data_IF_297192967599
#
_entry.id   IF_297192967599
#
_cell.length_a   1.000
_cell.length_b   1.000
_cell.length_c   1.000
_cell.angle_alpha   90.00
_cell.angle_beta   90.00
_cell.angle_gamma   90.00
#
_symmetry.space_group_name_H-M   'P 1'
#
loop_
_entity.id
_entity.type
_entity.pdbx_description
1 polymer ?
#
# COMPACT_ATOMS: atom_id res chain seq x y z
N UNK A 1 5.18 9.05 -7.54
CA UNK A 1 6.15 9.42 -6.56
C UNK A 1 7.58 8.48 -6.93
N UNK A 2 8.72 9.23 -7.29
CA UNK A 2 10.03 8.13 -7.58
C UNK A 2 10.34 6.77 -6.32
N UNK A 3 9.97 5.84 -7.08
CA UNK A 3 10.03 4.70 -6.47
C UNK A 3 11.31 3.97 -5.70
N UNK A 4 11.97 4.62 -7.26
CA UNK A 4 13.69 4.04 -6.61
C UNK A 4 14.62 5.33 -5.79
N UNK A 5 13.93 6.50 -5.48
CA UNK A 5 14.43 7.02 -4.33
C UNK A 5 13.66 6.51 -3.38
N UNK A 6 13.02 6.69 -3.27
CA UNK A 6 12.01 6.12 -2.43
C UNK A 6 12.75 4.94 -1.36
N UNK A 7 13.09 4.06 -2.21
CA UNK A 7 13.60 2.76 -1.58
C UNK A 7 14.82 2.91 -1.31
N UNK A 8 15.65 4.00 -1.89
CA UNK A 8 17.14 4.25 -1.64
C UNK A 8 17.05 4.96 0.01
N UNK A 9 16.54 5.81 -0.20
CA UNK A 9 16.26 6.19 1.24
C UNK A 9 15.65 6.24 2.44
N UNK A 10 15.15 4.96 2.31
CA UNK A 10 14.47 3.55 3.24
C UNK A 10 15.97 2.92 3.45
N UNK A 11 16.91 2.18 2.85
CA UNK A 11 17.45 1.26 2.86
C UNK A 11 18.83 2.05 3.67
N UNK A 12 18.98 3.40 3.23
CA UNK A 12 20.04 4.06 3.98
C UNK A 12 19.49 4.45 5.27
N UNK A 13 18.80 3.97 6.14
CA UNK A 13 17.89 4.32 7.24
C UNK A 13 18.02 2.28 7.87
N UNK A 14 17.37 1.71 7.36
CA UNK A 14 16.79 0.22 7.25
C UNK A 14 18.07 -0.47 7.15
N UNK A 15 18.92 -0.31 6.22
CA UNK A 15 20.02 -1.39 5.48
C UNK A 15 19.42 -1.81 4.64
N UNK A 16 19.87 -2.30 3.69
CA UNK A 16 19.57 -3.19 2.56
C UNK A 16 18.23 -3.97 2.49
N UNK A 17 17.47 -4.32 1.68
CA UNK A 17 15.71 -4.44 1.89
C UNK A 17 15.86 -5.58 0.81
N UNK A 18 15.57 -6.93 1.15
CA UNK A 18 15.69 -7.76 -0.04
C UNK A 18 14.66 -7.51 -1.11
N UNK A 19 14.54 -7.75 -2.56
CA UNK A 19 13.92 -7.42 -3.36
C UNK A 19 12.43 -7.95 -3.47
N UNK A 20 12.87 -9.04 -3.35
CA UNK A 20 11.24 -9.87 -3.24
C UNK A 20 10.00 -8.58 -2.21
N UNK A 21 10.68 -8.27 -0.86
CA UNK A 21 10.00 -7.64 0.10
C UNK A 21 9.42 -5.81 -1.01
N UNK A 22 10.19 -5.91 -1.37
CA UNK A 22 10.05 -3.90 -2.91
C UNK A 22 9.23 -4.54 -3.30
N UNK A 23 9.20 -5.74 -3.87
CA UNK A 23 8.75 -5.91 -5.35
C UNK A 23 6.77 -6.79 -4.58
N UNK A 24 6.65 -7.36 -3.34
CA UNK A 24 5.51 -7.72 -2.76
C UNK A 24 4.94 -6.18 -1.89
N UNK A 25 5.73 -5.33 -1.65
CA UNK A 25 5.20 -3.58 -1.41
C UNK A 25 4.54 -3.58 -2.63
N UNK A 26 5.27 -3.07 -3.69
CA UNK A 26 4.65 -2.65 -4.71
C UNK A 26 3.77 -3.33 -5.84
N UNK A 27 3.57 -4.81 -5.47
CA UNK A 27 2.15 -5.16 -5.77
C UNK A 27 1.49 -4.68 -4.52
N UNK A 28 1.42 -4.99 -3.96
CA UNK A 28 0.52 -4.05 -2.90
C UNK A 28 0.01 -2.71 -3.19
N UNK A 29 0.73 -1.64 -3.98
CA UNK A 29 0.72 -0.86 -3.99
C UNK A 29 0.97 0.56 -2.73
N UNK A 30 1.69 -0.33 -1.81
CA UNK A 30 2.08 0.03 -0.57
C UNK A 30 3.22 0.91 -0.64
N UNK A 31 4.04 1.45 -1.89
CA UNK A 31 4.90 2.28 -1.74
C UNK A 31 4.41 3.32 -1.29
N UNK A 32 3.93 3.33 -0.63
CA UNK A 32 3.40 5.43 -0.28
C UNK A 32 3.01 5.53 1.43
N UNK A 33 2.16 6.52 1.45
CA UNK A 33 1.93 7.00 3.00
C UNK A 33 1.54 5.54 3.74
N UNK A 34 0.93 4.29 3.05
CA UNK A 34 0.05 3.80 3.65
C UNK A 34 1.64 2.89 3.52
N UNK A 35 2.66 2.36 3.84
CA UNK A 35 4.31 2.06 4.20
C UNK A 35 3.91 2.22 5.74
N UNK A 36 3.52 3.85 6.02
CA UNK A 36 3.69 3.96 7.79
C UNK A 36 2.48 3.32 8.53
N UNK A 37 1.19 2.85 8.01
CA UNK A 37 0.48 2.01 8.13
C UNK A 37 0.36 0.77 8.68
N UNK A 38 1.70 0.29 7.76
CA UNK A 38 2.04 -1.13 8.43
C UNK A 38 1.61 -1.85 9.97
N UNK A 39 0.88 -2.74 9.64
CA UNK A 39 0.71 -3.15 11.30
C UNK A 39 0.38 -4.83 10.85
N UNK A 40 0.76 -5.91 12.27
CA UNK A 40 0.74 -7.03 12.45
C UNK A 40 -0.18 -7.78 11.03
N UNK A 41 -1.53 -7.18 11.73
CA UNK A 41 -2.82 -7.59 10.52
C UNK A 41 -2.39 -7.00 9.53
N UNK A 42 -2.23 -6.11 9.10
CA UNK A 42 -1.75 -5.45 7.55
C UNK A 42 -0.73 -6.88 6.96
N UNK A 43 -0.26 -7.16 7.42
CA UNK A 43 0.99 -8.27 6.93
C UNK A 43 0.65 -9.57 6.85
N UNK A 44 -0.61 -9.62 7.93
CA UNK A 44 -1.28 -10.85 7.70
C UNK A 44 -2.07 -10.96 6.55
N UNK A 45 -2.62 -9.93 6.44
CA UNK A 45 -3.81 -9.70 4.92
C UNK A 45 -2.97 -9.81 4.09
N UNK A 46 -1.98 -9.47 4.20
CA UNK A 46 -1.21 -9.12 2.53
C UNK A 46 0.04 -10.54 2.13
N UNK A 47 -0.05 -11.64 3.31
CA UNK A 47 0.07 -12.85 2.74
C UNK A 47 -1.10 -13.80 2.42
N UNK A 48 -2.38 -13.26 2.84
CA UNK A 48 -3.79 -13.89 2.13
C UNK A 48 -3.42 -13.48 0.89
N UNK A 49 -3.78 -12.31 1.09
CA UNK A 49 -4.01 -11.51 -0.73
C UNK A 49 -2.64 -12.13 -1.77
N UNK A 50 -1.13 -12.50 -1.08
CA UNK A 50 -0.29 -13.54 -2.31
C UNK A 50 -0.88 -14.34 -2.06
N UNK A 51 -1.00 -15.48 -1.59
CA UNK A 51 -1.52 -16.62 -1.80
C UNK A 51 -2.91 -17.39 -2.48
N UNK A 52 -4.22 -15.71 -2.31
CA UNK A 52 -5.03 -15.80 -3.41
C UNK A 52 -4.53 -15.36 -4.93
N UNK A 53 -3.64 -14.33 -4.85
CA UNK A 53 -3.22 -14.25 -6.50
C UNK A 53 -1.87 -15.07 -6.98
N UNK A 54 -2.08 -16.28 -6.33
CA UNK A 54 -0.99 -17.04 -6.82
C UNK A 54 -0.83 -17.66 -8.39
N UNK A 55 -2.15 -17.83 -8.74
CA UNK A 55 -2.35 -18.43 -10.25
C UNK A 55 -2.53 -17.19 -11.39
N UNK A 56 -2.82 -15.89 -10.79
CA UNK A 56 -2.99 -14.65 -11.56
C UNK A 56 -0.99 -14.60 -11.98
N UNK A 57 -0.33 -14.78 -10.96
CA UNK A 57 1.17 -14.41 -10.88
C UNK A 57 1.91 -15.25 -11.54
N UNK A 58 1.64 -16.33 -11.18
CA UNK A 58 2.23 -17.89 -12.08
C UNK A 58 1.91 -17.16 -13.93
N UNK A 59 0.36 -16.63 -14.24
CA UNK A 59 -0.02 -16.49 -16.16
C UNK A 59 0.87 -15.34 -16.16
N UNK A 60 0.86 -14.35 -15.39
CA UNK A 60 2.22 -13.07 -15.10
C UNK A 60 3.60 -13.17 -15.83
N UNK A 61 4.06 -14.50 -15.23
CA UNK A 61 5.37 -15.13 -15.44
C UNK A 61 5.35 -15.37 -16.65
N UNK A 62 4.52 -16.25 -16.99
CA UNK A 62 4.38 -17.29 -18.22
C UNK A 62 4.38 -16.33 -19.61
N UNK A 63 3.83 -15.17 -19.42
CA UNK A 63 3.64 -13.98 -20.32
C UNK A 63 4.77 -12.98 -20.11
N UNK A 64 5.83 -13.10 -19.82
CA UNK A 64 7.12 -13.00 -19.62
C UNK A 64 6.91 -11.70 -18.70
N UNK A 65 6.21 -11.72 -17.68
CA UNK A 65 6.23 -10.70 -16.57
C UNK A 65 7.43 -10.95 -15.50
N UNK A 66 7.23 -10.31 -14.36
CA UNK A 66 8.17 -10.99 -13.18
C UNK A 66 8.33 -12.02 -12.89
N UNK A 67 9.30 -12.91 -12.80
CA UNK A 67 9.62 -14.29 -12.32
C UNK A 67 9.44 -14.45 -10.29
N UNK A 68 8.60 -15.34 -10.65
CA UNK A 68 8.16 -15.52 -8.80
C UNK A 68 9.27 -15.65 -8.00
N UNK A 69 10.33 -16.05 -7.98
CA UNK A 69 11.57 -16.20 -7.61
C UNK A 69 11.70 -14.29 -6.69
N UNK A 70 11.55 -13.87 -7.84
CA UNK A 70 11.43 -12.60 -7.71
C UNK A 70 10.35 -11.98 -6.50
N UNK A 71 9.00 -12.45 -6.30
CA UNK A 71 8.28 -11.98 -5.63
C UNK A 71 8.14 -12.65 -4.49
N UNK A 72 7.91 -14.28 -4.42
CA UNK A 72 7.95 -15.21 -3.17
C UNK A 72 8.95 -15.24 -2.72
N UNK A 73 10.64 -14.91 -3.54
CA UNK A 73 11.72 -15.22 -3.00
C UNK A 73 12.03 -16.92 -3.05
N UNK A 74 13.20 -17.24 -2.97
CA UNK A 74 13.12 -18.70 -3.44
C UNK A 74 12.97 -19.88 -2.77
N UNK A 75 12.22 -19.37 -1.55
CA UNK A 75 11.63 -20.77 -0.70
C UNK A 75 10.31 -21.22 -1.12
N UNK A 76 9.60 -19.95 -1.51
CA UNK A 76 7.98 -20.38 -1.93
C UNK A 76 7.45 -19.46 -3.20
N UNK A 77 8.55 -19.57 -4.02
CA UNK A 77 8.07 -19.35 -5.67
C UNK A 77 7.64 -20.58 -6.35
N UNK A 78 8.26 -22.02 -6.00
CA UNK A 78 7.79 -23.22 -6.18
C UNK A 78 6.32 -23.55 -5.51
N UNK A 79 6.10 -23.28 -4.59
CA UNK A 79 4.52 -22.79 -3.55
C UNK A 79 4.35 -21.73 -3.20
N UNK A 80 3.85 -20.86 -4.29
CA UNK A 80 2.99 -19.58 -3.33
C UNK A 80 1.98 -19.84 -2.90
N UNK A 81 1.61 -20.52 -2.80
CA UNK A 81 0.37 -20.81 -2.28
C UNK A 81 0.42 -21.25 -0.83
N UNK A 82 1.73 -21.54 -0.32
CA UNK A 82 1.94 -21.28 1.51
C UNK A 82 3.02 -20.47 1.84
N UNK A 83 3.18 -19.46 1.28
CA UNK A 83 3.65 -18.09 1.09
C UNK A 83 3.62 -17.56 2.54
N UNK A 84 4.68 -17.04 3.56
CA UNK A 84 4.55 -16.41 4.09
C UNK A 84 5.54 -15.78 4.93
N UNK A 85 5.37 -14.50 5.26
CA UNK A 85 6.65 -13.38 5.51
C UNK A 85 7.72 -14.81 6.73
N UNK A 86 8.78 -14.42 7.00
CA UNK A 86 9.56 -15.10 7.52
C UNK A 86 9.12 -13.81 9.12
N UNK A 87 9.64 -13.97 10.51
CA UNK A 87 9.80 -13.69 11.45
C UNK A 87 10.73 -12.18 11.60
N UNK A 88 11.91 -12.55 10.78
CA UNK A 88 13.10 -11.52 10.16
C UNK A 88 12.19 -10.54 9.54
N UNK A 89 11.55 -10.62 8.44
CA UNK A 89 10.74 -10.26 7.16
C UNK A 89 9.95 -9.42 7.82
N UNK A 90 8.91 -9.79 8.70
CA UNK A 90 8.19 -9.07 9.50
C UNK A 90 8.49 -8.16 10.37
N UNK A 91 9.52 -8.16 11.08
CA UNK A 91 9.90 -7.39 12.10
C UNK A 91 10.86 -5.80 11.26
N UNK A 92 11.42 -6.38 10.23
CA UNK A 92 12.24 -5.31 8.73
C UNK A 92 10.37 -4.40 8.48
N UNK A 93 9.39 -5.05 8.16
CA UNK A 93 8.53 -4.27 7.35
C UNK A 93 7.85 -3.45 8.43
N UNK A 94 7.86 -4.08 9.46
CA UNK A 94 7.53 -3.38 10.71
C UNK A 94 8.62 -1.77 11.18
N UNK A 95 9.51 -2.32 11.20
CA UNK A 95 10.46 -1.30 11.23
C UNK A 95 10.54 0.19 10.37
N UNK A 96 10.03 -0.39 9.02
CA UNK A 96 10.19 0.57 8.28
C UNK A 96 8.88 0.97 7.96
N UNK A 97 8.13 0.58 8.50
CA UNK A 97 6.72 1.12 8.77
C UNK A 97 6.63 2.29 9.83
N UNK A 98 7.35 2.09 10.92
CA UNK A 98 8.42 2.97 11.87
C UNK A 98 8.97 4.33 11.69
N UNK A 99 10.35 3.76 10.80
CA UNK A 99 10.83 4.97 9.57
C UNK A 99 9.71 5.78 9.24
N UNK A 100 9.09 5.48 8.42
CA UNK A 100 8.29 6.60 7.45
C UNK A 100 7.44 7.02 8.42
N UNK A 101 6.72 6.83 9.51
CA UNK A 101 6.46 7.26 10.40
C UNK A 101 6.68 8.65 11.06
N UNK A 102 8.10 8.29 11.40
CA UNK A 102 8.74 9.02 12.21
C UNK A 102 9.59 10.12 11.39
N UNK A 103 10.34 9.81 10.19
CA UNK A 103 10.51 10.68 9.31
C UNK A 103 9.53 11.93 8.80
N UNK A 104 8.50 11.13 8.77
CA UNK A 104 6.82 11.53 8.05
C UNK A 104 7.23 11.18 6.49
N UNK A 105 6.08 11.41 5.41
CA UNK A 105 6.17 10.88 4.19
C UNK A 105 6.79 12.04 3.21
N UNK A 106 6.69 12.80 3.92
CA UNK A 106 7.28 14.24 3.33
C UNK A 106 8.75 13.84 2.79
N UNK A 107 9.59 13.04 3.71
CA UNK A 107 11.13 13.22 3.96
C UNK A 107 11.54 12.32 2.70
N UNK A 108 10.66 11.45 2.19
CA UNK A 108 10.69 10.31 1.25
C UNK A 108 10.68 10.48 -0.67
N UNK A 109 9.71 11.92 -0.40
CA UNK A 109 9.88 12.90 -2.13
C UNK A 109 11.29 13.48 -1.64
N UNK A 110 11.81 13.28 -2.87
CA UNK A 110 12.65 14.10 -3.54
C UNK A 110 11.86 15.77 -3.36
N UNK A 111 12.36 16.13 -2.75
CA UNK A 111 12.21 17.61 -3.12
C UNK A 111 12.20 18.58 -4.27
N UNK A 112 11.42 18.41 -4.99
CA UNK A 112 11.50 19.44 -6.15
C UNK A 112 11.23 20.25 -5.52
N UNK A 113 12.83 21.00 -5.67
CA UNK A 113 12.93 22.17 -4.73
C UNK A 113 12.34 23.31 -5.62
N UNK A 114 11.69 24.38 -5.12
CA UNK A 114 10.82 25.12 -5.58
C UNK A 114 11.16 25.35 -7.23
N UNK A 115 11.71 25.03 -8.31
CA UNK A 115 11.35 25.66 -9.40
C UNK A 115 10.87 26.47 -9.78
N UNK A 116 10.46 27.87 -9.98
CA UNK A 116 10.07 28.75 -10.28
C UNK A 116 9.27 28.42 -11.30
N UNK A 117 7.87 28.09 -11.35
CA UNK A 117 7.44 27.19 -12.48
C UNK A 117 7.27 28.70 -13.22
N UNK A 118 8.90 28.75 -14.48
CA UNK A 118 8.03 29.26 -15.76
C UNK A 118 7.02 28.48 -16.03
N UNK A 119 5.55 29.17 -16.79
CA UNK A 119 4.81 28.37 -17.16
C UNK A 119 4.91 27.39 -18.45
N UNK A 120 5.50 26.01 -17.87
CA UNK A 120 5.83 25.22 -19.11
C UNK A 120 4.34 25.18 -20.02
N UNK A 121 4.93 25.72 -21.29
CA UNK A 121 3.57 24.96 -22.06
C UNK A 121 3.57 23.78 -21.89
N UNK A 122 2.68 22.98 -22.05
CA UNK A 122 2.76 20.78 -22.27
C UNK A 122 3.23 20.94 -23.92
N UNK A 123 4.44 20.39 -24.02
CA UNK A 123 5.13 20.00 -25.20
C UNK A 123 4.95 18.58 -25.28
N UNK A 124 3.83 17.82 -25.93
CA UNK A 124 3.48 17.02 -26.76
C UNK A 124 2.00 16.96 -27.22
N UNK A 125 1.92 17.77 -28.06
CA UNK A 125 0.50 17.69 -28.58
C UNK A 125 0.05 15.39 -29.15
N UNK A 126 -0.20 15.01 -28.31
CA UNK A 126 -0.77 13.77 -28.72
C UNK A 126 -2.07 14.77 -29.56
N UNK A 127 -2.37 13.95 -30.90
CA UNK A 127 -3.22 13.66 -31.28
C UNK A 127 -5.01 13.39 -30.56
N UNK A 128 -5.68 14.35 -30.82
CA UNK A 128 -7.14 13.87 -29.78
C UNK A 128 -7.34 12.46 -30.37
N UNK A 129 -7.20 11.48 -31.32
CA UNK A 129 -7.17 10.39 -32.05
C UNK A 129 -6.33 9.33 -31.07
N UNK A 130 -4.93 9.64 -30.75
CA UNK A 130 -4.15 8.46 -29.33
C UNK A 130 -4.78 9.22 -28.15
N UNK A 131 -5.42 9.80 -27.73
CA UNK A 131 -5.77 10.59 -26.48
C UNK A 131 -7.11 9.38 -26.42
N UNK A 132 -7.81 9.36 -27.31
CA UNK A 132 -9.06 8.66 -27.37
C UNK A 132 -8.94 6.79 -27.66
N UNK A 133 -8.13 6.65 -28.02
CA UNK A 133 -7.58 5.39 -28.34
C UNK A 133 -6.77 4.66 -26.38
N UNK A 134 -6.25 5.78 -26.13
CA UNK A 134 -5.55 5.51 -24.59
C UNK A 134 -6.98 5.41 -23.26
N UNK A 135 -7.96 6.43 -23.61
CA UNK A 135 -9.27 6.01 -22.68
C UNK A 135 -10.02 4.81 -23.25
N UNK A 136 -10.25 4.80 -24.65
CA UNK A 136 -10.66 3.04 -24.65
C UNK A 136 -10.02 2.23 -24.25
N UNK A 137 -8.68 2.00 -24.53
CA UNK A 137 -7.93 0.70 -23.99
C UNK A 137 -8.34 0.66 -22.20
N UNK A 138 -8.28 2.04 -21.61
CA UNK A 138 -8.42 2.33 -19.83
C UNK A 138 -9.71 1.28 -19.60
N UNK A 139 -10.90 1.56 -20.63
CA UNK A 139 -12.17 1.34 -20.29
C UNK A 139 -12.31 -0.21 -20.46
N UNK A 140 -11.84 -0.59 -21.75
CA UNK A 140 -11.96 -1.89 -22.25
C UNK A 140 -11.47 -2.97 -20.97
N UNK A 141 -10.18 -2.41 -20.65
CA UNK A 141 -9.82 -2.94 -19.61
C UNK A 141 -10.40 -3.03 -18.42
N UNK A 142 -11.16 -2.53 -18.16
CA UNK A 142 -11.93 -2.33 -16.63
C UNK A 142 -13.22 -3.64 -17.40
N UNK A 143 -13.65 -3.11 -18.36
CA UNK A 143 -14.98 -3.79 -18.75
C UNK A 143 -14.34 -5.31 -18.73
N UNK A 144 -13.86 -5.66 -19.29
CA UNK A 144 -13.01 -7.11 -19.41
C UNK A 144 -12.67 -7.67 -18.50
N UNK A 145 -12.51 -7.29 -17.34
CA UNK A 145 -12.28 -7.63 -15.94
C UNK A 145 -13.53 -7.68 -15.61
N UNK A 146 -14.62 -7.29 -15.14
CA UNK A 146 -15.26 -7.43 -14.50
C UNK A 146 -16.83 -8.05 -15.32
N UNK A 147 -16.22 -8.11 -16.53
CA UNK A 147 -17.07 -9.26 -17.65
C UNK A 147 -16.66 -10.78 -17.68
N UNK A 148 -15.37 -11.02 -16.78
CA UNK A 148 -15.22 -12.31 -16.60
C UNK A 148 -14.92 -12.54 -15.22
N UNK A 149 -14.79 -11.51 -14.16
CA UNK A 149 -14.97 -11.87 -12.96
C UNK A 149 -16.61 -11.29 -12.12
N UNK A 150 -17.18 -11.96 -12.41
CA UNK A 150 -18.28 -11.97 -11.96
C UNK A 150 -18.43 -11.85 -10.40
N UNK A 151 -19.12 -10.33 -9.60
CA UNK A 151 -19.26 -10.28 -8.30
C UNK A 151 -20.66 -9.72 -8.08
N UNK A 152 -21.42 -10.40 -8.62
CA UNK A 152 -23.05 -10.54 -8.66
C UNK A 152 -23.28 -9.08 -9.16
N UNK A 153 -23.98 -8.23 -8.07
CA UNK A 153 -24.89 -6.79 -8.61
C UNK A 153 -23.89 -5.62 -8.83
N UNK A 154 -22.57 -5.79 -8.05
CA UNK A 154 -21.73 -4.42 -8.09
C UNK A 154 -21.05 -4.70 -9.62
N UNK A 155 -20.87 -6.18 -9.73
CA UNK A 155 -20.18 -5.89 -11.61
C UNK A 155 -21.27 -5.46 -12.27
N UNK A 156 -22.88 -5.51 -12.22
CA UNK A 156 -23.81 -5.04 -13.04
C UNK A 156 -24.00 -3.55 -12.95
N UNK A 157 -23.72 -3.17 -11.90
CA UNK A 157 -23.91 -1.55 -11.57
C UNK A 157 -22.44 -1.11 -11.89
N UNK A 158 -21.51 -1.52 -12.28
CA UNK A 158 -20.00 -0.87 -12.77
C UNK A 158 -20.30 -1.03 -14.36
N UNK A 159 -20.24 -2.07 -15.03
CA UNK A 159 -20.63 -2.47 -16.15
C UNK A 159 -21.68 -1.48 -16.55
N UNK A 160 -23.00 -1.43 -16.04
CA UNK A 160 -24.37 -0.07 -16.50
C UNK A 160 -23.54 1.23 -16.60
N UNK A 161 -22.71 1.56 -15.44
CA UNK A 161 -21.99 3.02 -15.57
C UNK A 161 -20.55 3.08 -16.06
N UNK A 162 -19.90 2.10 -16.97
CA UNK A 162 -18.93 2.35 -17.62
C UNK A 162 -18.51 3.22 -18.86
N UNK A 163 -19.79 3.66 -19.56
CA UNK A 163 -20.00 4.97 -20.70
C UNK A 163 -20.35 6.13 -20.09
N UNK A 164 -20.14 6.24 -18.50
CA UNK A 164 -20.26 7.95 -17.88
C UNK A 164 -19.10 7.80 -17.68
N UNK A 165 -18.24 6.85 -17.46
CA UNK A 165 -17.04 6.75 -16.62
C UNK A 165 -15.96 7.96 -17.75
N UNK A 166 -15.66 9.06 -16.39
CA UNK A 166 -14.72 10.15 -17.00
C UNK A 166 -13.74 9.72 -16.58
N UNK A 167 -12.20 9.53 -17.71
CA UNK A 167 -10.90 9.35 -18.08
C UNK A 167 -9.98 10.33 -18.56
N UNK A 168 -8.89 10.67 -16.97
CA UNK A 168 -8.44 12.16 -17.83
C UNK A 168 -6.63 11.37 -18.22
N UNK A 169 -6.06 11.30 -19.39
CA UNK A 169 -5.19 10.97 -19.42
C UNK A 169 -4.04 12.16 -19.57
N UNK A 170 -2.72 11.30 -18.54
CA UNK A 170 -1.70 12.17 -18.09
C UNK A 170 -0.34 11.61 -18.48
N UNK A 171 0.28 11.81 -19.25
CA UNK A 171 1.94 11.51 -19.39
C UNK A 171 3.00 12.42 -19.03
N UNK A 172 3.87 11.61 -18.51
CA UNK A 172 4.79 11.77 -17.46
C UNK A 172 6.27 12.24 -17.87
N UNK A 173 7.04 13.04 -17.87
CA UNK A 173 8.38 13.52 -18.11
C UNK A 173 9.20 12.16 -18.44
N UNK A 174 8.91 10.95 -17.97
CA UNK A 174 9.48 9.82 -17.93
C UNK A 174 9.18 8.92 -18.96
N UNK A 175 8.20 9.61 -19.76
CA UNK A 175 7.39 8.61 -20.94
C UNK A 175 5.77 7.84 -20.44
N UNK A 176 6.23 7.74 -19.04
CA UNK A 176 5.07 6.68 -18.57
C UNK A 176 3.59 7.22 -18.86
N UNK A 177 2.56 6.66 -19.08
CA UNK A 177 1.27 7.19 -19.44
C UNK A 177 0.24 6.62 -18.06
N UNK A 178 -0.29 7.73 -17.90
CA UNK A 178 -1.27 7.39 -16.89
C UNK A 178 -2.71 7.71 -16.77
N UNK A 179 -3.61 6.53 -16.17
CA UNK A 179 -4.87 6.93 -16.78
C UNK A 179 -5.07 7.58 -15.34
N UNK A 180 -5.99 8.67 -15.04
CA UNK A 180 -6.80 8.95 -13.85
C UNK A 180 -8.36 8.68 -13.91
N UNK A 181 -8.69 7.49 -13.29
CA UNK A 181 -9.96 7.57 -13.84
C UNK A 181 -11.46 7.63 -12.73
N UNK A 182 -11.83 8.32 -12.85
CA UNK A 182 -13.22 8.63 -11.90
C UNK A 182 -13.85 7.35 -11.79
N UNK A 183 -14.12 7.23 -10.74
CA UNK A 183 -15.16 5.84 -9.79
C UNK A 183 -16.66 6.05 -9.96
N UNK A 184 -17.17 5.49 -11.20
CA UNK A 184 -18.63 5.85 -11.12
C UNK A 184 -19.59 5.62 -9.99
N UNK A 185 -18.96 4.76 -9.53
CA UNK A 185 -19.83 4.22 -8.07
C UNK A 185 -19.70 5.25 -6.74
N UNK A 186 -18.46 6.01 -6.73
CA UNK A 186 -18.15 7.03 -5.94
C UNK A 186 -19.04 8.39 -6.33
N UNK A 187 -18.68 8.61 -7.71
CA UNK A 187 -19.63 9.74 -8.27
C UNK A 187 -20.97 9.31 -7.77
N UNK A 188 -21.74 8.25 -7.89
CA UNK A 188 -23.25 8.15 -7.50
C UNK A 188 -23.82 8.11 -5.92
N UNK A 189 -22.62 8.12 -5.14
CA UNK A 189 -23.07 8.07 -4.06
C UNK A 189 -22.82 9.45 -3.46
N UNK A 190 -22.30 10.49 -3.77
CA UNK A 190 -21.77 11.49 -3.71
C UNK A 190 -20.71 11.96 -2.74
N UNK A 191 -20.13 10.78 -2.84
CA UNK A 191 -18.45 10.98 -2.39
C UNK A 191 -17.57 11.70 -3.03
N UNK A 192 -17.78 12.93 -3.44
CA UNK A 192 -16.57 13.61 -4.09
C UNK A 192 -15.37 12.72 -4.45
N UNK A 193 -15.39 12.96 -5.73
CA UNK A 193 -13.89 12.08 -6.11
C UNK A 193 -12.89 11.26 -6.24
N UNK A 194 -13.21 10.13 -5.61
CA UNK A 194 -11.78 9.31 -5.41
C UNK A 194 -11.68 8.93 -7.05
N UNK A 195 -10.73 9.88 -7.42
CA UNK A 195 -9.82 9.18 -9.19
C UNK A 195 -8.91 8.33 -8.05
N UNK A 196 -8.49 7.61 -9.31
CA UNK A 196 -8.12 6.23 -9.52
C UNK A 196 -6.77 6.03 -10.78
N UNK A 197 -6.12 6.22 -9.92
CA UNK A 197 -4.53 6.29 -11.19
C UNK A 197 -4.39 4.71 -11.57
N UNK A 198 -4.29 4.37 -13.62
CA UNK A 198 -3.93 3.33 -13.92
C UNK A 198 -2.39 3.84 -14.39
N UNK A 199 -1.42 2.71 -14.35
CA UNK A 199 -0.59 2.92 -15.23
C UNK A 199 -1.07 2.31 -16.38
N UNK A 200 -0.01 2.40 -17.77
CA UNK A 200 0.32 1.80 -18.79
C UNK A 200 1.72 0.94 -18.67
N UNK A 201 1.77 0.04 -18.86
CA UNK A 201 2.51 -1.12 -18.62
C UNK A 201 3.48 -1.15 -20.05
N UNK A 202 4.47 -1.86 -20.20
CA UNK A 202 5.50 -1.69 -21.26
C UNK A 202 5.04 -2.27 -22.88
N UNK A 203 4.15 -3.34 -21.90
CA UNK A 203 3.48 -3.76 -22.99
C UNK A 203 1.98 -3.87 -23.32
N UNK A 204 1.94 -2.42 -23.59
CA UNK A 204 0.51 -2.07 -24.07
C UNK A 204 -0.85 -2.05 -23.19
N UNK A 205 -0.52 -2.70 -21.60
CA UNK A 205 -1.37 -3.38 -21.26
C UNK A 205 -1.99 -2.22 -19.70
N UNK A 206 -3.10 -1.86 -19.49
CA UNK A 206 -3.55 -1.02 -18.25
C UNK A 206 -2.96 -1.92 -17.06
N UNK A 207 -2.88 -1.53 -15.85
CA UNK A 207 -2.58 -2.04 -14.70
C UNK A 207 -3.54 -1.54 -13.81
N UNK A 208 -4.58 -2.15 -13.60
CA UNK A 208 -6.12 -1.71 -13.28
C UNK A 208 -6.54 -2.34 -11.80
N UNK A 209 -5.25 -2.86 -11.32
CA UNK A 209 -5.25 -3.40 -9.45
C UNK A 209 -5.79 -2.37 -8.54
N UNK A 210 -5.20 -1.02 -8.80
CA UNK A 210 -5.42 0.24 -8.57
C UNK A 210 -6.98 0.48 -8.11
N UNK A 211 -7.75 0.01 -9.03
CA UNK A 211 -9.30 0.38 -9.40
C UNK A 211 -10.17 -0.73 -8.88
N UNK A 212 -9.88 -1.98 -9.29
CA UNK A 212 -10.50 -3.30 -8.45
C UNK A 212 -10.41 -2.96 -6.73
N UNK A 213 -9.09 -2.54 -6.42
CA UNK A 213 -8.81 -2.62 -4.62
C UNK A 213 -9.65 -1.36 -4.19
N UNK A 214 -10.11 -0.66 -4.75
CA UNK A 214 -10.72 0.64 -4.36
C UNK A 214 -12.48 0.07 -4.48
N UNK A 215 -12.50 -0.30 -5.73
CA UNK A 215 -13.72 -0.89 -5.49
C UNK A 215 -14.40 -2.22 -4.83
N UNK A 216 -13.40 -3.15 -4.76
CA UNK A 216 -13.34 -3.92 -3.32
C UNK A 216 -13.57 -3.29 -2.17
N UNK A 217 -12.38 -2.17 -1.23
CA UNK A 217 -12.58 -1.89 -0.08
C UNK A 217 -13.41 -0.74 0.07
N UNK A 218 -13.79 0.10 -1.39
CA UNK A 218 -15.33 1.06 -0.80
C UNK A 218 -16.42 0.73 -1.30
N UNK A 219 -16.60 -0.03 -2.08
CA UNK A 219 -17.85 -0.58 -2.51
C UNK A 219 -18.53 -1.63 -1.94
N UNK A 220 -17.31 -3.07 -1.72
CA UNK A 220 -17.88 -4.21 -1.10
C UNK A 220 -17.78 -4.33 0.40
N UNK A 221 -16.37 -4.23 0.66
CA UNK A 221 -16.25 -3.55 2.34
C UNK A 221 -16.81 -2.46 3.01
N UNK A 222 -17.17 -1.65 2.18
CA UNK A 222 -17.10 -0.09 3.23
C UNK A 222 -18.75 0.23 3.02
N UNK A 223 -19.98 -1.09 1.90
CA UNK A 223 -20.92 -1.18 2.34
C UNK A 223 -21.55 -1.84 3.53
N UNK A 224 -20.48 -2.45 4.46
CA UNK A 224 -21.07 -3.04 5.74
C UNK A 224 -20.60 -1.92 7.24
N UNK A 225 -19.88 -0.89 6.67
CA UNK A 225 -19.72 0.78 7.57
C UNK A 225 -20.20 1.46 7.06
N UNK A 226 -21.77 1.92 7.21
CA UNK A 226 -22.17 2.98 7.04
C UNK A 226 -22.22 3.30 8.68
N UNK A 227 -21.50 4.07 9.47
CA UNK A 227 -22.13 4.57 10.88
C UNK A 227 -22.02 6.17 9.92
N UNK A 228 -23.26 6.77 10.80
CA UNK A 228 -23.84 8.12 9.89
C UNK A 228 -22.77 9.25 10.30
N UNK A 229 -22.14 10.00 9.49
CA UNK A 229 -21.69 11.20 9.67
C UNK A 229 -21.18 12.03 11.01
N UNK A 230 -20.34 12.22 11.57
CA UNK A 230 -19.88 13.10 12.60
C UNK A 230 -19.24 14.52 12.28
N UNK A 231 -20.09 15.61 12.99
CA UNK A 231 -19.44 16.83 12.34
C UNK A 231 -18.62 17.88 12.66
N UNK A 232 -17.82 18.67 12.37
CA UNK A 232 -17.79 19.88 12.32
C UNK A 232 -16.51 20.26 13.93
N UNK A 233 -15.29 20.19 14.04
CA UNK A 233 -14.37 20.47 15.06
C UNK A 233 -14.75 21.89 14.50
N UNK A 234 -15.07 22.52 15.21
CA UNK A 234 -14.87 24.43 16.06
C UNK A 234 -13.57 23.81 16.88
N UNK A 235 -12.89 25.20 16.70
CA UNK A 235 -12.13 25.61 17.43
C UNK A 235 -12.45 26.40 18.56
N UNK A 236 -12.00 26.31 19.24
CA UNK A 236 -12.11 27.03 21.16
C UNK A 236 -10.86 26.45 21.73
N UNK A 237 -9.68 27.80 21.99
CA UNK A 237 -8.69 28.22 23.42
C UNK A 237 -9.68 28.72 24.66
N UNK A 238 -8.81 28.18 25.94
CA UNK A 238 -9.05 28.46 26.99
C UNK A 238 -8.17 27.53 28.08
N UNK A 239 -7.19 27.47 28.28
CA UNK A 239 -6.74 28.47 29.55
C UNK A 239 -7.35 27.95 30.70
N UNK A 240 -6.40 26.89 31.61
CA UNK A 240 -6.55 27.37 33.53
C UNK A 240 -5.88 26.58 33.58
N UNK A 241 -4.66 26.90 34.76
CA UNK A 241 -3.55 26.06 35.40
C UNK A 241 -3.82 26.72 36.61
N UNK A 242 -3.41 26.51 38.00
CA UNK A 242 -3.52 25.22 38.89
C UNK A 242 -4.09 25.17 39.91
N UNK A 243 -3.97 24.70 41.29
CA UNK A 243 -2.60 24.61 42.05
C UNK A 243 -1.93 22.61 42.53
N UNK A 244 -0.70 22.92 42.87
CA UNK A 244 0.02 22.18 43.68
C UNK A 244 -0.79 21.77 44.98
N UNK A 245 -0.20 20.30 45.41
CA UNK A 245 -0.13 19.87 46.77
C UNK A 245 1.23 19.14 47.10
N UNK A 246 2.02 19.64 48.09
CA UNK A 246 3.34 19.36 48.70
C UNK A 246 3.30 18.02 49.71
N UNK A 247 4.48 17.58 49.18
CA UNK A 247 5.02 16.65 50.20
C UNK A 247 4.94 15.85 51.46
N UNK A 248 5.81 14.83 51.17
CA UNK A 248 6.41 14.64 53.05
C UNK A 248 5.70 12.72 52.73
N UNK A 249 6.54 12.12 53.62
CA UNK A 249 7.98 11.47 53.41
C UNK A 249 8.16 10.02 53.48
N UNK A 250 9.37 9.75 53.11
CA UNK A 250 9.85 8.13 53.22
C UNK A 250 10.10 7.45 54.81
N UNK A 251 10.22 6.09 55.24
CA UNK A 251 10.21 5.38 55.45
C UNK A 251 11.14 3.92 55.17
N UNK A 252 12.81 4.10 55.41
CA UNK A 252 13.26 2.89 55.67
C UNK A 252 12.78 2.08 56.47
N UNK A 253 12.66 0.22 55.82
CA UNK A 253 13.78 -0.74 56.42
C UNK A 253 13.19 -1.71 56.45
N UNK A 254 13.63 -3.13 55.67
CA UNK A 254 14.52 -3.72 56.31
C UNK A 254 15.17 -5.14 55.30
N UNK A 255 16.24 -5.30 55.68
CA UNK A 255 16.91 -6.42 55.50
C UNK A 255 15.96 -8.21 55.20
N UNK A 256 16.31 -8.66 54.29
CA UNK A 256 15.87 -9.99 54.43
C UNK A 256 17.29 -10.94 53.52
N UNK A 257 17.84 -12.04 53.82
CA UNK A 257 19.04 -12.69 53.25
C UNK A 257 18.58 -13.99 52.58
N UNK A 258 19.74 -13.94 51.61
CA UNK A 258 19.75 -15.56 50.31
C UNK A 258 19.14 -16.84 51.62
N UNK A 259 19.45 -17.91 50.98
CA UNK A 259 20.28 -19.12 50.67
C UNK A 259 20.03 -19.49 49.13
N UNK A 260 20.87 -19.72 48.13
CA UNK A 260 21.99 -21.16 47.70
C UNK A 260 21.09 -21.81 47.92
N UNK A 261 21.08 -22.47 46.44
CA UNK A 261 21.02 -24.36 47.02
C UNK A 261 21.27 -24.72 45.18
N UNK A 262 22.80 -24.97 45.54
CA UNK A 262 23.49 -25.45 44.47
C UNK A 262 23.33 -26.85 44.22
N UNK A 263 22.82 -27.16 43.13
CA UNK A 263 23.07 -29.04 43.11
C UNK A 263 22.99 -29.04 41.62
N UNK A 264 24.39 -29.17 40.59
CA UNK A 264 25.25 -30.72 40.60
C UNK A 264 24.65 -31.20 39.63
N UNK A 265 24.95 -30.91 37.94
CA UNK A 265 25.41 -32.56 36.92
C UNK A 265 25.46 -33.52 37.54
N UNK A 266 24.73 -34.80 36.55
CA UNK A 266 25.94 -35.20 35.52
C UNK A 266 25.54 -35.58 33.95
N UNK A 267 26.62 -36.01 33.29
CA UNK A 267 26.72 -36.50 32.40
C UNK A 267 26.49 -37.76 31.96
N UNK A 268 25.82 -38.17 30.40
CA UNK A 268 26.47 -39.23 29.90
C UNK A 268 26.50 -39.52 27.77
N UNK A 269 27.22 -40.06 27.49
CA UNK A 269 27.10 -40.27 25.94
C UNK A 269 26.32 -41.35 25.39
N UNK A 270 26.79 -41.37 23.92
CA UNK A 270 26.46 -42.41 23.07
C UNK A 270 25.04 -43.18 22.79
N UNK A 271 24.79 -43.11 21.85
CA UNK A 271 25.54 -43.46 20.33
C UNK A 271 25.12 -42.90 18.99
#
# INVERSE_FOLDING_TARGET
MDEEYFWTQLEADSGPINVHLKNIMKLQSLCSVAMGELSAGLIQAIEQDMRDMCDFLKAEEEAGGTPLVQIYGKRFAAAPQKFKFLAGEIALLLKLASIVKEKGFKSFYRHQGKQKAKPTVPTQVQSNEELDEYVRGAVDKIRAFYQVNDFGKLSDDILDHLDEMEVNILTRDDGVVLAEVFCPLCRKSGRHHQSVKLALSANNSWKIYSFTRHVTLVHINGAANETPKSNKRQALAASEVPPKMECYPADETTLGSSPESDSTSPSDPLV
#
